data_IF_745909884129
#
_entry.id   IF_745909884129
#
_cell.length_a   1.000
_cell.length_b   1.000
_cell.length_c   1.000
_cell.angle_alpha   90.00
_cell.angle_beta   90.00
_cell.angle_gamma   90.00
#
_symmetry.space_group_name_H-M   'P 1'
#
loop_
_entity.id
_entity.type
_entity.pdbx_description
1 polymer ?
#
# COMPACT_ATOMS: atom_id res chain seq x y z
N UNK A 1 20.54 33.24 -35.36
CA UNK A 1 19.76 33.52 -34.37
C UNK A 1 18.56 32.25 -34.41
N UNK A 2 17.78 31.67 -35.55
CA UNK A 2 16.56 31.32 -35.52
C UNK A 2 16.05 30.12 -35.04
N UNK A 3 17.85 29.04 -34.95
CA UNK A 3 18.10 27.93 -34.29
C UNK A 3 18.32 27.93 -33.08
N UNK A 4 18.96 28.82 -32.50
CA UNK A 4 19.10 29.34 -30.59
C UNK A 4 17.60 29.27 -30.38
N UNK A 5 16.82 30.38 -30.86
CA UNK A 5 15.48 30.51 -30.10
C UNK A 5 14.37 29.03 -30.28
N UNK A 6 15.00 28.55 -31.20
CA UNK A 6 13.94 27.62 -31.62
C UNK A 6 14.52 26.26 -30.50
N UNK A 7 15.90 25.72 -30.11
CA UNK A 7 15.97 24.84 -29.06
C UNK A 7 15.77 25.54 -27.60
N UNK A 8 15.46 26.85 -27.26
CA UNK A 8 15.23 27.28 -26.11
C UNK A 8 13.81 27.20 -26.06
N UNK A 9 13.00 27.53 -27.16
CA UNK A 9 11.28 27.36 -26.72
C UNK A 9 11.12 25.78 -26.98
N UNK A 10 11.70 24.99 -27.59
CA UNK A 10 11.42 23.46 -27.25
C UNK A 10 12.35 23.35 -26.11
N UNK A 11 13.24 23.43 -25.51
CA UNK A 11 13.73 23.35 -23.70
C UNK A 11 12.44 24.03 -22.57
N UNK A 12 11.83 25.36 -23.30
CA UNK A 12 10.69 25.71 -22.69
C UNK A 12 9.27 24.60 -22.45
N UNK A 13 8.82 24.57 -23.74
CA UNK A 13 8.43 23.66 -24.26
C UNK A 13 8.37 22.66 -22.71
N UNK A 14 9.33 21.57 -23.12
CA UNK A 14 9.61 20.26 -22.33
C UNK A 14 9.91 20.50 -20.82
N UNK A 15 9.85 21.94 -20.79
CA UNK A 15 10.41 22.24 -19.04
C UNK A 15 8.53 22.48 -18.26
N UNK A 16 7.82 22.79 -19.33
CA UNK A 16 6.47 23.43 -18.84
C UNK A 16 5.74 22.17 -18.44
N UNK A 17 5.84 21.35 -19.29
CA UNK A 17 5.09 19.81 -20.20
C UNK A 17 5.33 19.25 -18.47
N UNK A 18 6.85 19.08 -18.55
CA UNK A 18 7.26 18.21 -17.39
C UNK A 18 6.99 18.65 -15.92
N UNK A 19 7.10 20.02 -15.77
CA UNK A 19 5.99 20.83 -14.58
C UNK A 19 4.96 20.18 -14.28
N UNK A 20 4.62 19.91 -15.22
CA UNK A 20 2.74 20.37 -15.06
C UNK A 20 2.41 18.53 -14.82
N UNK A 21 2.98 17.18 -15.36
CA UNK A 21 2.75 16.53 -15.16
C UNK A 21 3.37 15.96 -14.11
N UNK A 22 4.97 16.72 -13.21
CA UNK A 22 4.95 16.36 -11.90
C UNK A 22 4.05 16.85 -10.98
N UNK A 23 3.49 18.49 -11.33
CA UNK A 23 2.79 18.67 -10.48
C UNK A 23 0.64 18.13 -10.53
N UNK A 24 0.72 17.32 -11.48
CA UNK A 24 -0.58 16.92 -11.82
C UNK A 24 -0.26 15.08 -10.93
N UNK A 25 1.02 14.47 -10.89
CA UNK A 25 1.35 13.47 -10.40
C UNK A 25 1.03 13.49 -8.87
N UNK A 26 2.11 14.26 -8.23
CA UNK A 26 2.09 14.96 -7.13
C UNK A 26 0.81 15.30 -6.54
N UNK A 27 -0.39 16.22 -7.21
CA UNK A 27 -1.29 16.24 -6.88
C UNK A 27 -2.10 14.98 -6.23
N UNK A 28 -2.03 13.85 -7.17
CA UNK A 28 -2.83 12.75 -6.85
C UNK A 28 -2.12 11.76 -6.38
N UNK A 29 -0.75 11.74 -6.32
CA UNK A 29 -0.28 11.46 -4.91
C UNK A 29 -0.72 11.67 -3.00
N UNK A 30 -0.65 13.39 -2.66
CA UNK A 30 -1.34 13.31 -1.87
C UNK A 30 -2.89 12.83 -1.88
N UNK A 31 -3.37 13.79 -3.35
CA UNK A 31 -4.94 12.75 -2.79
C UNK A 31 -5.11 11.75 -2.58
N UNK A 32 -4.66 11.13 -3.41
CA UNK A 32 -4.43 9.05 -3.03
C UNK A 32 -4.43 8.98 -1.20
N UNK A 33 -3.05 9.45 -0.98
CA UNK A 33 -2.82 8.74 0.50
C UNK A 33 -3.89 9.68 1.64
N UNK A 34 -4.58 10.83 1.25
CA UNK A 34 -5.40 11.57 1.97
C UNK A 34 -6.68 10.79 2.37
N UNK A 35 -7.16 10.08 0.49
CA UNK A 35 -8.29 9.53 0.22
C UNK A 35 -8.07 7.97 1.42
N UNK A 36 -6.82 7.55 0.83
CA UNK A 36 -6.54 5.78 1.51
C UNK A 36 -6.62 5.75 3.10
N UNK A 37 -5.80 7.22 3.70
CA UNK A 37 -6.12 7.22 4.98
C UNK A 37 -7.71 7.37 5.53
N UNK A 38 -8.47 7.85 4.74
CA UNK A 38 -9.82 8.14 5.25
C UNK A 38 -10.67 6.78 5.08
N UNK A 39 -10.19 5.94 4.00
CA UNK A 39 -10.96 4.82 3.65
C UNK A 39 -11.09 3.89 4.82
N UNK A 40 -9.23 3.80 5.60
CA UNK A 40 -9.11 3.04 6.26
C UNK A 40 -10.00 3.17 7.35
N UNK A 41 -10.41 4.82 8.12
CA UNK A 41 -10.45 5.14 9.06
C UNK A 41 -12.36 4.36 9.10
N UNK A 42 -12.84 5.09 7.53
CA UNK A 42 -14.08 4.63 8.00
C UNK A 42 -14.47 3.15 8.10
N UNK A 43 -13.60 2.27 7.20
CA UNK A 43 -13.18 0.77 7.16
C UNK A 43 -13.31 0.41 8.87
N UNK A 44 -12.68 0.82 9.39
CA UNK A 44 -12.51 0.26 10.79
C UNK A 44 -13.77 0.70 11.48
N UNK A 45 -13.93 2.30 11.80
CA UNK A 45 -15.61 2.43 12.56
C UNK A 45 -16.62 1.44 11.66
N UNK A 46 -16.52 1.09 10.44
CA UNK A 46 -17.92 0.12 10.00
C UNK A 46 -17.43 -1.48 10.55
N UNK A 47 -16.69 -1.37 10.67
CA UNK A 47 -15.87 -2.47 11.05
C UNK A 47 -16.15 -2.76 12.83
N UNK A 48 -15.80 -1.58 13.66
CA UNK A 48 -16.01 -1.85 15.37
C UNK A 48 -18.17 -1.97 15.16
N UNK A 49 -18.96 -1.63 14.38
CA UNK A 49 -20.53 -0.87 14.70
C UNK A 49 -20.81 -2.35 14.11
N UNK A 50 -20.33 -3.24 12.81
CA UNK A 50 -20.77 -4.63 12.97
C UNK A 50 -20.06 -5.79 13.59
N UNK A 51 -19.18 -5.35 14.27
CA UNK A 51 -18.43 -6.40 15.69
C UNK A 51 -19.71 -6.16 16.42
N UNK A 52 -19.86 -4.88 16.57
CA UNK A 52 -21.49 -4.79 18.18
C UNK A 52 -22.51 -5.56 17.40
N UNK A 53 -22.85 -5.54 16.58
CA UNK A 53 -23.95 -6.14 15.95
C UNK A 53 -24.42 -7.54 16.35
N UNK A 54 -22.77 -8.12 16.38
CA UNK A 54 -22.99 -9.76 16.86
C UNK A 54 -21.85 -10.36 16.27
N UNK A 55 -21.84 -11.61 16.52
CA UNK A 55 -20.56 -12.70 15.86
C UNK A 55 -20.73 -13.18 14.56
N UNK A 56 -21.94 -12.90 13.70
CA UNK A 56 -21.76 -13.16 12.25
C UNK A 56 -21.35 -11.93 11.59
N UNK A 57 -21.37 -11.01 12.09
CA UNK A 57 -21.06 -9.54 11.19
C UNK A 57 -20.12 -9.11 10.69
N UNK A 58 -18.83 -9.71 11.29
CA UNK A 58 -17.63 -9.90 10.95
C UNK A 58 -17.22 -11.01 9.76
N UNK A 59 -17.83 -11.90 10.25
CA UNK A 59 -17.94 -12.79 9.10
C UNK A 59 -19.04 -12.52 7.70
N UNK A 60 -19.82 -12.07 7.88
CA UNK A 60 -20.50 -11.30 6.42
C UNK A 60 -19.31 -9.95 5.64
N UNK A 61 -18.89 -8.79 7.03
CA UNK A 61 -18.66 -8.55 6.39
C UNK A 61 -16.84 -8.90 5.68
N UNK A 62 -16.47 -9.86 5.63
CA UNK A 62 -15.28 -10.68 5.01
C UNK A 62 -15.79 -11.03 3.77
N UNK A 63 -16.41 -12.24 3.76
CA UNK A 63 -17.26 -12.21 2.50
C UNK A 63 -17.64 -11.39 1.33
N UNK A 64 -18.27 -10.37 1.88
CA UNK A 64 -18.41 -9.04 0.70
C UNK A 64 -17.18 -8.76 0.75
N UNK A 65 -16.78 -8.25 1.40
CA UNK A 65 -14.97 -7.72 0.75
C UNK A 65 -14.46 -8.50 -0.27
N UNK A 66 -14.45 -9.75 0.42
CA UNK A 66 -13.73 -10.77 -1.02
C UNK A 66 -14.52 -11.08 -1.91
N UNK A 67 -15.89 -10.85 -1.86
CA UNK A 67 -16.67 -10.60 -3.51
C UNK A 67 -16.23 -9.34 -4.09
N UNK A 68 -16.55 -8.28 -3.54
CA UNK A 68 -16.08 -7.26 -4.28
C UNK A 68 -14.66 -6.96 -4.72
N UNK A 69 -13.74 -7.83 -3.94
CA UNK A 69 -12.76 -7.37 -3.99
C UNK A 69 -12.52 -8.56 -5.59
N UNK A 70 -12.93 -9.79 -5.61
CA UNK A 70 -12.14 -10.56 -6.60
C UNK A 70 -13.21 -10.32 -7.89
N UNK A 71 -14.29 -10.11 -7.67
CA UNK A 71 -15.54 -9.51 -8.86
C UNK A 71 -14.46 -7.80 -9.63
N UNK A 72 -13.75 -6.74 -8.60
CA UNK A 72 -13.21 -5.76 -8.83
C UNK A 72 -11.85 -6.66 -9.54
N UNK A 73 -11.36 -7.62 -9.24
CA UNK A 73 -10.26 -8.10 -10.11
C UNK A 73 -10.35 -8.26 -11.40
N UNK A 74 -11.57 -9.09 -11.41
CA UNK A 74 -12.02 -9.53 -13.14
C UNK A 74 -12.12 -9.30 -13.31
N UNK A 75 -13.47 -8.02 -13.30
CA UNK A 75 -13.47 -6.78 -14.05
C UNK A 75 -12.73 -5.88 -14.77
N UNK A 76 -11.94 -5.24 -13.52
CA UNK A 76 -10.87 -5.11 -14.09
C UNK A 76 -10.28 -5.41 -15.28
N UNK A 77 -9.82 -6.64 -15.28
CA UNK A 77 -9.48 -7.68 -16.62
C UNK A 77 -9.64 -6.93 -18.09
N UNK A 78 -10.89 -6.88 -17.83
CA UNK A 78 -11.68 -5.96 -19.41
C UNK A 78 -11.58 -4.69 -19.84
N UNK A 79 -11.27 -4.19 -18.88
CA UNK A 79 -10.58 -2.49 -19.20
C UNK A 79 -9.86 -2.15 -19.98
N UNK A 80 -9.88 -1.53 -21.13
CA UNK A 80 -8.90 -1.63 -22.25
C UNK A 80 -7.80 -0.77 -21.90
N UNK A 81 -8.14 0.59 -20.70
CA UNK A 81 -7.11 1.23 -20.49
C UNK A 81 -6.71 0.80 -19.57
N UNK A 82 -5.07 0.41 -19.56
CA UNK A 82 -3.89 -0.01 -18.96
C UNK A 82 -4.27 0.40 -17.20
N UNK A 83 -4.34 1.81 -17.11
CA UNK A 83 -4.10 2.81 -16.28
C UNK A 83 -5.26 2.41 -15.20
N UNK A 84 -6.99 2.33 -15.90
CA UNK A 84 -7.89 2.55 -15.54
C UNK A 84 -7.82 0.51 -15.03
N UNK A 85 -7.32 -0.11 -15.75
CA UNK A 85 -7.49 -1.47 -15.17
C UNK A 85 -6.48 -1.32 -14.20
N UNK A 86 -5.06 -1.05 -13.74
CA UNK A 86 -4.43 -1.14 -12.94
C UNK A 86 -4.65 -0.49 -11.98
N UNK A 87 -5.34 0.88 -11.39
CA UNK A 87 -6.17 1.20 -10.76
C UNK A 87 -6.92 0.40 -9.85
N UNK A 88 -8.37 -0.23 -11.15
CA UNK A 88 -9.55 -0.69 -10.01
C UNK A 88 -8.68 -2.39 -10.09
N UNK A 89 -7.59 -2.80 -10.39
CA UNK A 89 -6.83 -3.78 -9.60
C UNK A 89 -6.41 -4.05 -8.41
N UNK A 90 -5.74 -2.59 -8.37
CA UNK A 90 -4.70 -2.37 -7.35
C UNK A 90 -6.12 -2.16 -5.78
N UNK A 91 -7.22 -1.79 -6.30
CA UNK A 91 -8.40 -1.18 -5.34
C UNK A 91 -8.72 -2.56 -4.77
N UNK A 92 -9.13 -3.27 -5.52
CA UNK A 92 -9.87 -4.87 -6.06
C UNK A 92 -8.71 -6.01 -5.15
N UNK A 93 -7.45 -5.45 -4.93
CA UNK A 93 -5.88 -5.64 -4.33
C UNK A 93 -6.45 -5.53 -2.34
N UNK A 94 -6.96 -4.15 -2.01
CA UNK A 94 -7.26 -3.46 -1.09
C UNK A 94 -8.02 -4.68 -0.57
N UNK A 95 -8.91 -4.59 -1.29
CA UNK A 95 -10.42 -5.08 -0.36
C UNK A 95 -10.08 -6.53 -0.42
N UNK A 96 -9.24 -7.63 -0.92
CA UNK A 96 -8.37 -8.75 -0.94
C UNK A 96 -8.33 -8.93 0.54
N UNK A 97 -6.82 -7.66 0.57
CA UNK A 97 -6.32 -7.81 1.42
C UNK A 97 -6.77 -7.69 2.75
N UNK A 98 -7.54 -6.58 2.96
CA UNK A 98 -8.80 -6.61 4.30
C UNK A 98 -9.42 -7.66 4.75
N UNK A 99 -9.97 -8.42 3.79
CA UNK A 99 -10.67 -9.54 4.04
C UNK A 99 -9.91 -10.43 4.09
N UNK A 100 -8.73 -10.92 3.70
CA UNK A 100 -7.86 -12.04 4.14
C UNK A 100 -7.19 -11.92 5.44
N UNK A 101 -6.35 -10.61 5.40
CA UNK A 101 -5.56 -10.54 6.59
C UNK A 101 -5.84 -9.36 7.57
N UNK A 102 -6.46 -8.03 7.18
CA UNK A 102 -6.51 -7.21 8.24
C UNK A 102 -8.44 -7.42 8.95
N UNK A 103 -9.16 -7.82 9.09
CA UNK A 103 -9.99 -8.28 9.94
C UNK A 103 -9.87 -9.46 10.51
N UNK A 104 -9.42 -11.04 9.53
CA UNK A 104 -9.35 -11.85 10.09
C UNK A 104 -8.20 -11.84 11.32
N UNK A 105 -7.24 -10.81 11.35
CA UNK A 105 -5.72 -10.65 12.22
C UNK A 105 -6.63 -9.74 13.85
N UNK A 106 -7.33 -8.80 13.39
CA UNK A 106 -8.31 -8.19 14.42
C UNK A 106 -9.73 -9.25 14.99
N UNK A 107 -9.72 -9.90 14.81
CA UNK A 107 -10.72 -10.86 14.66
C UNK A 107 -9.57 -12.06 15.71
N UNK A 108 -8.24 -12.03 15.98
CA UNK A 108 -7.58 -13.06 16.30
C UNK A 108 -7.87 -14.41 15.55
N UNK A 109 -8.49 -14.60 14.09
CA UNK A 109 -8.01 -15.87 13.42
C UNK A 109 -6.66 -15.80 12.72
N UNK A 110 -6.02 -15.47 12.36
CA UNK A 110 -4.63 -15.66 11.38
C UNK A 110 -3.55 -14.85 13.22
N UNK A 111 -2.54 -14.91 12.86
CA UNK A 111 -1.34 -14.50 13.99
C UNK A 111 -0.35 -14.21 12.65
N UNK A 112 0.01 -12.62 12.88
CA UNK A 112 1.18 -12.97 11.89
C UNK A 112 2.85 -13.04 12.66
N UNK A 113 2.61 -13.46 13.88
CA UNK A 113 4.10 -14.45 14.39
C UNK A 113 4.30 -15.56 14.42
N UNK A 114 3.03 -16.58 13.37
CA UNK A 114 3.40 -17.71 13.32
C UNK A 114 4.34 -17.73 12.50
N UNK A 115 4.93 -18.97 12.58
CA UNK A 115 6.18 -19.64 11.83
C UNK A 115 5.84 -19.85 10.16
N UNK A 116 4.55 -20.27 10.48
CA UNK A 116 4.12 -21.10 9.11
C UNK A 116 3.86 -19.70 8.29
N UNK A 117 3.62 -18.54 8.37
CA UNK A 117 3.40 -17.13 7.79
C UNK A 117 4.43 -16.84 6.85
N UNK A 118 5.59 -17.06 7.37
CA UNK A 118 6.79 -16.45 6.70
C UNK A 118 6.97 -18.06 5.72
N UNK A 119 6.61 -19.00 6.19
CA UNK A 119 6.98 -19.63 4.70
C UNK A 119 5.85 -20.17 3.64
N UNK A 120 4.62 -19.74 4.08
CA UNK A 120 3.76 -19.11 2.50
C UNK A 120 3.94 -17.73 2.36
N UNK A 121 4.55 -16.90 2.99
CA UNK A 121 4.89 -15.77 1.75
C UNK A 121 6.15 -15.10 1.40
N UNK A 122 7.11 -16.46 2.07
CA UNK A 122 8.39 -16.18 0.49
C UNK A 122 8.09 -17.20 -0.52
N UNK A 123 7.56 -18.36 -0.78
CA UNK A 123 7.31 -19.15 -1.66
C UNK A 123 6.25 -17.96 -2.81
N UNK A 124 5.51 -17.51 -2.00
CA UNK A 124 4.65 -16.65 -2.43
C UNK A 124 4.73 -15.18 -3.39
N UNK A 125 5.62 -14.72 -2.86
CA UNK A 125 6.23 -13.59 -2.80
C UNK A 125 7.38 -13.79 -4.09
N UNK A 126 8.02 -14.74 -3.78
CA UNK A 126 9.21 -15.64 -5.13
C UNK A 126 8.48 -16.02 -6.46
N UNK A 127 7.16 -16.60 -5.97
CA UNK A 127 6.58 -17.07 -7.40
C UNK A 127 5.94 -15.42 -8.32
N UNK A 128 5.27 -14.46 -7.46
CA UNK A 128 5.14 -13.18 -7.93
C UNK A 128 5.76 -12.89 -8.72
N UNK A 129 7.40 -12.53 -8.01
CA UNK A 129 8.47 -12.20 -8.35
C UNK A 129 9.05 -12.54 -9.92
N UNK A 130 8.99 -13.97 -9.90
CA UNK A 130 9.07 -14.87 -11.18
C UNK A 130 8.03 -14.67 -11.79
N UNK A 131 6.59 -14.47 -11.51
CA UNK A 131 5.54 -14.06 -12.52
C UNK A 131 6.11 -12.91 -13.39
N UNK A 132 6.42 -11.84 -12.59
CA UNK A 132 6.81 -10.57 -13.27
C UNK A 132 7.73 -10.49 -14.16
N UNK A 133 8.64 -11.38 -14.13
CA UNK A 133 10.16 -11.03 -14.60
C UNK A 133 10.06 -12.52 -15.95
N UNK A 134 9.03 -13.36 -15.43
CA UNK A 134 8.88 -14.41 -16.32
C UNK A 134 7.87 -14.15 -17.25
N UNK A 135 6.49 -14.12 -16.97
CA UNK A 135 5.25 -13.55 -17.78
C UNK A 135 5.04 -12.05 -18.17
N UNK A 136 5.21 -12.62 -19.76
CA UNK A 136 5.30 -11.21 -20.46
C UNK A 136 3.54 -10.68 -20.65
N UNK A 137 2.81 -11.55 -20.11
CA UNK A 137 1.32 -10.98 -20.44
C UNK A 137 0.15 -11.14 -19.43
N UNK A 138 0.73 -11.20 -18.21
CA UNK A 138 0.16 -11.07 -16.95
C UNK A 138 -0.84 -9.39 -17.18
N UNK A 139 -2.50 -9.55 -17.11
CA UNK A 139 -3.34 -8.44 -17.38
C UNK A 139 -2.80 -7.57 -15.94
N UNK A 140 -2.94 -6.39 -16.36
CA UNK A 140 -2.13 -5.35 -15.50
C UNK A 140 -2.90 -5.08 -14.31
N UNK A 141 -4.71 -5.58 -14.34
CA UNK A 141 -5.19 -5.79 -13.30
C UNK A 141 -4.89 -6.55 -11.98
N UNK A 142 -4.67 -8.11 -12.96
CA UNK A 142 -4.25 -8.61 -12.00
C UNK A 142 -2.82 -8.64 -11.16
N UNK A 143 -1.84 -7.90 -12.12
CA UNK A 143 -1.00 -7.42 -11.14
C UNK A 143 -1.02 -6.34 -9.92
N UNK A 144 -2.20 -5.70 -10.37
CA UNK A 144 -2.39 -4.72 -9.37
C UNK A 144 -3.08 -5.13 -7.93
N UNK A 145 -3.55 -6.07 -8.71
CA UNK A 145 -4.87 -7.02 -7.72
C UNK A 145 -4.16 -7.91 -6.49
N UNK A 146 -2.77 -8.32 -7.12
CA UNK A 146 -1.82 -9.04 -6.12
C UNK A 146 -0.98 -8.57 -5.55
N UNK A 147 -0.20 -7.18 -6.44
CA UNK A 147 0.79 -6.49 -5.59
C UNK A 147 0.65 -5.66 -4.29
N UNK A 148 -0.47 -5.32 -4.34
CA UNK A 148 -0.58 -4.79 -3.00
C UNK A 148 -1.23 -5.56 -1.98
N UNK A 149 -1.57 -7.13 -1.52
CA UNK A 149 -1.61 -8.22 -0.46
C UNK A 149 -0.27 -8.13 -0.41
N UNK A 150 0.48 -8.54 -1.24
CA UNK A 150 1.88 -9.08 -1.00
C UNK A 150 3.12 -8.01 -0.25
N UNK A 151 2.56 -6.62 -0.82
CA UNK A 151 3.53 -5.85 -0.21
C UNK A 151 3.24 -5.10 1.24
N UNK A 152 1.98 -5.10 1.27
CA UNK A 152 1.23 -5.02 2.55
C UNK A 152 1.67 -6.06 3.71
N UNK A 153 1.57 -7.02 3.29
CA UNK A 153 1.86 -8.53 4.23
C UNK A 153 3.68 -8.69 4.24
N UNK A 154 3.98 -8.14 3.53
CA UNK A 154 5.37 -8.17 4.02
C UNK A 154 6.18 -7.09 5.07
N UNK A 155 5.78 -6.03 4.44
CA UNK A 155 5.65 -4.97 5.54
C UNK A 155 5.45 -5.34 7.17
N UNK A 156 4.31 -5.88 7.10
CA UNK A 156 2.80 -6.13 8.22
C UNK A 156 4.22 -7.43 9.23
N UNK A 157 4.62 -8.72 8.57
CA UNK A 157 4.76 -9.78 8.66
C UNK A 157 6.82 -9.58 9.28
N UNK A 158 7.09 -8.41 8.54
CA UNK A 158 8.72 -7.80 9.02
C UNK A 158 8.63 -7.00 10.23
N UNK A 159 7.20 -5.92 10.38
CA UNK A 159 7.13 -5.28 11.78
C UNK A 159 6.67 -6.23 13.33
N UNK A 160 5.72 -7.27 12.52
CA UNK A 160 5.57 -7.56 13.95
C UNK A 160 6.47 -8.20 14.50
N UNK A 161 7.39 -8.66 13.46
CA UNK A 161 8.42 -10.08 13.86
C UNK A 161 9.49 -8.96 14.95
N UNK A 162 10.03 -7.96 13.91
CA UNK A 162 11.27 -7.13 14.65
C UNK A 162 10.77 -6.58 16.11
N UNK A 163 9.60 -6.14 16.30
CA UNK A 163 8.96 -5.94 17.32
C UNK A 163 8.84 -6.95 18.37
N UNK A 164 8.14 -7.77 18.21
CA UNK A 164 8.37 -9.06 19.23
C UNK A 164 9.81 -9.57 19.47
N UNK A 165 10.82 -9.47 18.96
CA UNK A 165 12.39 -9.96 19.33
C UNK A 165 12.89 -9.32 19.68
N UNK A 166 13.01 -7.58 19.52
CA UNK A 166 13.76 -6.82 19.72
C UNK A 166 13.48 -5.81 20.59
N UNK A 167 11.93 -5.65 20.66
CA UNK A 167 11.36 -4.76 20.96
C UNK A 167 11.25 -3.41 20.09
N UNK A 168 10.13 -2.61 20.49
CA UNK A 168 9.98 -1.32 19.88
C UNK A 168 11.16 -0.13 19.91
N UNK A 169 11.43 0.00 20.89
CA UNK A 169 12.95 0.64 21.19
C UNK A 169 13.99 0.66 20.95
N UNK A 170 14.41 -0.61 20.48
CA UNK A 170 15.28 -1.63 19.83
C UNK A 170 15.90 -0.54 18.42
N UNK A 171 17.43 -1.25 17.80
CA UNK A 171 17.70 -0.32 16.93
C UNK A 171 17.87 -0.86 15.88
N UNK A 172 17.26 -2.48 15.63
CA UNK A 172 16.43 -2.82 14.79
C UNK A 172 15.18 -2.44 14.16
N UNK A 173 14.30 -2.25 15.91
CA UNK A 173 13.00 -0.88 14.95
C UNK A 173 13.45 0.42 14.19
N UNK A 174 14.48 1.23 14.85
CA UNK A 174 15.16 2.19 14.28
C UNK A 174 15.42 1.85 12.92
N UNK A 175 16.06 0.90 12.65
CA UNK A 175 16.46 0.69 11.29
C UNK A 175 15.17 0.42 10.21
N UNK A 176 14.17 -0.29 10.65
CA UNK A 176 13.32 -0.96 10.47
C UNK A 176 11.94 0.77 9.65
N UNK A 177 11.85 1.59 10.78
CA UNK A 177 11.53 3.04 10.52
C UNK A 177 11.91 3.37 9.76
N UNK A 178 13.56 3.32 9.12
CA UNK A 178 14.41 4.40 8.45
C UNK A 178 14.57 3.96 6.82
N UNK A 179 14.20 2.44 6.78
CA UNK A 179 13.75 1.71 5.75
C UNK A 179 12.40 2.01 5.50
N UNK A 180 11.49 1.86 6.01
CA UNK A 180 9.93 2.11 5.47
C UNK A 180 10.12 3.77 5.42
N UNK A 181 10.92 4.43 6.00
CA UNK A 181 10.45 5.89 5.57
C UNK A 181 11.53 6.34 4.34
N UNK A 182 12.47 5.46 3.67
CA UNK A 182 13.54 5.46 2.89
C UNK A 182 12.57 5.15 1.50
N UNK A 183 11.97 4.04 1.68
CA UNK A 183 10.63 3.43 1.20
C UNK A 183 9.46 4.24 0.70
N UNK A 184 8.82 5.21 1.69
CA UNK A 184 7.81 5.97 1.28
C UNK A 184 8.03 7.17 0.57
N UNK A 185 9.50 7.65 1.29
CA UNK A 185 10.06 8.87 0.25
C UNK A 185 10.14 8.63 -1.31
N UNK A 186 11.04 7.48 -1.35
CA UNK A 186 11.39 6.53 -2.47
C UNK A 186 10.03 6.20 -3.67
N UNK A 187 8.94 5.95 -2.79
CA UNK A 187 7.77 5.39 -3.58
C UNK A 187 7.30 6.77 -3.93
N UNK A 188 7.46 7.91 -3.68
CA UNK A 188 6.69 9.90 -3.94
C UNK A 188 7.33 10.08 -4.94
N UNK A 189 8.57 9.67 -4.45
CA UNK A 189 9.65 10.66 -5.86
C UNK A 189 9.45 9.85 -7.08
N UNK A 190 9.73 8.22 -7.13
CA UNK A 190 9.77 7.76 -8.71
C UNK A 190 8.09 7.70 -8.69
N UNK A 191 7.05 8.17 -8.32
CA UNK A 191 5.59 8.44 -8.26
C UNK A 191 5.72 9.76 -9.09
N UNK A 192 6.43 10.70 -8.69
CA UNK A 192 6.08 12.13 -9.30
C UNK A 192 7.27 12.10 -10.24
N UNK A 193 8.30 11.04 -10.38
CA UNK A 193 9.32 10.50 -11.88
C UNK A 193 8.56 10.55 -12.95
N UNK A 194 8.44 9.76 -12.89
CA UNK A 194 7.35 8.82 -13.65
C UNK A 194 6.55 9.52 -14.65
N UNK A 195 5.55 10.49 -13.77
CA UNK A 195 4.94 11.21 -14.40
C UNK A 195 3.63 11.15 -14.67
N UNK A 196 2.85 9.75 -14.43
CA UNK A 196 1.40 9.58 -14.66
C UNK A 196 0.87 9.15 -14.04
N UNK A 197 -0.78 9.68 -14.19
CA UNK A 197 -1.43 9.66 -13.11
C UNK A 197 -1.45 8.08 -11.97
N UNK A 198 -1.28 6.92 -12.20
CA UNK A 198 -1.22 5.86 -12.09
C UNK A 198 0.40 5.91 -11.06
N UNK A 199 1.53 6.77 -11.41
CA UNK A 199 2.47 6.71 -10.73
C UNK A 199 2.43 7.41 -9.60
N UNK A 200 1.59 8.63 -9.67
CA UNK A 200 1.48 9.23 -8.72
C UNK A 200 0.26 8.48 -7.48
N UNK A 201 -0.85 7.92 -7.94
CA UNK A 201 -1.42 7.42 -6.85
C UNK A 201 -0.75 6.45 -6.07
N UNK A 202 0.45 5.31 -7.23
CA UNK A 202 0.80 4.07 -6.39
C UNK A 202 2.19 4.86 -5.36
N UNK A 203 2.41 5.93 -5.70
CA UNK A 203 3.38 6.51 -5.07
C UNK A 203 2.84 7.06 -3.52
N UNK A 204 1.37 7.73 -3.83
CA UNK A 204 0.76 7.75 -2.66
C UNK A 204 0.38 6.93 -1.66
N UNK A 205 -0.30 5.86 -2.41
CA UNK A 205 -0.62 4.51 -1.70
C UNK A 205 0.83 3.93 -0.51
N UNK A 206 2.02 3.50 -1.74
CA UNK A 206 2.62 3.02 -0.69
C UNK A 206 3.38 3.84 0.65
N UNK A 207 3.21 5.42 0.24
CA UNK A 207 3.74 6.69 1.18
C UNK A 207 2.97 6.24 2.68
N UNK A 208 1.45 5.98 1.86
CA UNK A 208 0.42 6.02 3.38
C UNK A 208 0.84 4.71 3.95
N UNK A 209 1.39 3.84 3.27
CA UNK A 209 0.95 2.10 3.98
C UNK A 209 2.77 2.18 5.09
N UNK A 210 3.72 2.96 4.33
CA UNK A 210 5.25 2.87 4.84
C UNK A 210 4.67 4.27 6.34
N UNK A 211 4.42 5.00 6.03
CA UNK A 211 3.53 6.22 6.91
C UNK A 211 3.43 5.82 8.14
N UNK A 212 2.09 4.60 7.88
CA UNK A 212 1.42 4.29 8.75
C UNK A 212 2.20 3.26 9.49
N UNK A 213 3.16 2.47 8.86
CA UNK A 213 4.28 1.10 9.58
C UNK A 213 4.99 1.88 10.23
N UNK A 214 5.64 2.77 9.84
CA UNK A 214 6.44 3.69 10.86
C UNK A 214 6.01 4.27 12.26
N UNK A 215 4.90 4.67 12.15
CA UNK A 215 3.76 5.33 12.84
C UNK A 215 3.49 4.35 14.49
N UNK A 216 3.20 3.32 13.98
CA UNK A 216 3.05 2.46 14.28
C UNK A 216 4.27 1.78 15.37
N UNK A 217 5.30 1.65 15.03
CA UNK A 217 6.41 1.66 15.53
C UNK A 217 6.93 2.53 16.32
N UNK A 218 6.58 3.76 16.28
CA UNK A 218 6.99 4.85 16.92
C UNK A 218 5.52 5.14 18.34
N UNK A 219 4.33 4.66 18.24
CA UNK A 219 3.32 4.76 18.95
C UNK A 219 3.65 3.41 19.95
N UNK A 220 4.06 2.17 19.48
CA UNK A 220 4.66 1.56 20.13
C UNK A 220 5.40 1.63 21.34
N UNK A 221 6.65 2.14 20.85
CA UNK A 221 7.59 2.78 21.22
C UNK A 221 7.03 3.76 22.74
N UNK A 222 6.57 4.45 22.14
CA UNK A 222 5.93 6.00 23.18
C UNK A 222 4.97 4.92 24.25
N UNK A 223 4.22 3.95 23.72
CA UNK A 223 3.40 3.18 25.32
C UNK A 223 4.45 2.32 26.35
N UNK A 224 5.78 1.69 25.41
CA UNK A 224 6.49 1.09 26.03
C UNK A 224 7.35 1.76 27.10
N UNK A 225 7.66 3.40 26.76
CA UNK A 225 7.90 3.98 27.62
C UNK A 225 7.24 4.68 28.79
N UNK A 226 5.61 4.22 28.65
CA UNK A 226 4.77 4.86 29.82
C UNK A 226 5.52 6.39 30.28
N UNK A 227 5.35 7.19 29.06
CA UNK A 227 6.12 8.64 29.67
C UNK A 227 5.06 9.65 30.49
N UNK A 228 3.69 8.84 30.78
CA UNK A 228 2.65 9.60 31.64
C UNK A 228 2.74 8.96 33.42
N UNK A 229 3.46 7.80 32.98
CA UNK A 229 3.94 7.74 34.80
C UNK A 229 5.10 8.40 35.49
N UNK A 230 5.51 9.15 34.86
CA UNK A 230 6.72 9.69 34.90
C UNK A 230 6.42 11.38 35.53
N UNK A 231 5.39 11.72 35.62
CA UNK A 231 4.47 13.08 35.97
C UNK A 231 3.56 13.19 37.35
#
# INVERSE_FOLDING_TARGET
>A
MGILNLLTAALFLTAEVTLKDYAVTGFFGIASFLLFIFLQLLGAKLFVKITESGHIGPRVFVLVLLVLGLAGAVFSCFISNSEASLLLGFTSGLFIWSALCDVPEQMHWISPLSRNAVLFFLPLILLWAAGMLFLREIPPAVFGATGYPLGVWGIQLARARVISRWGPSSLAATILILLTAAIAGGALALGVVHGTLFSGIIGGVVFAIATWSALEIIWERGMAQKPWKNS
#
